data_IF_358791865510
#
_entry.id   IF_358791865510
#
_cell.length_a   1.000
_cell.length_b   1.000
_cell.length_c   1.000
_cell.angle_alpha   90.00
_cell.angle_beta   90.00
_cell.angle_gamma   90.00
#
_symmetry.space_group_name_H-M   'P 1'
#
loop_
_entity.id
_entity.type
_entity.pdbx_description
1 polymer ?
#
# COMPACT_ATOMS: atom_id res chain seq x y z
N UNK A 1 -2.37 4.16 22.97
CA UNK A 1 -1.81 2.03 23.27
C UNK A 1 -0.55 2.31 23.06
N UNK A 2 0.29 2.17 23.86
CA UNK A 2 1.87 2.34 24.46
C UNK A 2 2.32 0.60 23.32
N UNK A 3 3.12 0.80 22.81
CA UNK A 3 3.68 -0.54 22.06
C UNK A 3 3.67 -1.55 23.29
N UNK A 4 3.41 -2.77 23.22
CA UNK A 4 3.61 -3.56 24.17
C UNK A 4 5.27 -3.84 24.36
N UNK A 5 5.70 -4.06 24.74
CA UNK A 5 7.29 -4.53 25.02
C UNK A 5 7.51 -6.20 23.71
N UNK A 6 8.35 -5.79 23.48
CA UNK A 6 9.10 -6.74 21.97
C UNK A 6 8.73 -8.52 22.02
N UNK A 7 7.50 -8.86 21.85
CA UNK A 7 7.63 -10.12 22.09
C UNK A 7 7.64 -10.64 20.27
N UNK A 8 9.43 -10.66 20.35
CA UNK A 8 10.01 -11.49 19.22
C UNK A 8 9.02 -13.34 18.58
N UNK A 9 8.76 -12.89 17.66
CA UNK A 9 8.46 -14.36 16.87
C UNK A 9 8.71 -15.28 17.56
N UNK A 10 8.92 -15.75 18.35
CA UNK A 10 9.90 -17.69 18.43
C UNK A 10 9.49 -18.78 17.56
N UNK A 11 9.49 -18.31 16.39
CA UNK A 11 9.80 -19.51 14.98
C UNK A 11 10.78 -19.50 14.35
N UNK A 12 11.34 -20.99 14.31
CA UNK A 12 12.42 -20.50 13.66
C UNK A 12 13.06 -19.67 12.27
N UNK A 13 14.19 -19.31 11.88
CA UNK A 13 14.36 -18.80 10.67
C UNK A 13 14.04 -19.46 9.31
N UNK A 14 14.18 -20.34 9.42
CA UNK A 14 14.02 -21.30 8.16
C UNK A 14 12.61 -21.41 8.10
N UNK A 15 11.65 -21.37 8.64
CA UNK A 15 10.33 -21.39 8.79
C UNK A 15 10.06 -20.28 8.36
N UNK A 16 10.12 -19.19 9.08
CA UNK A 16 10.08 -17.88 8.39
C UNK A 16 10.13 -18.12 7.03
N UNK A 17 11.62 -17.71 6.67
CA UNK A 17 12.11 -17.98 5.40
C UNK A 17 11.46 -18.47 4.59
N UNK A 18 10.85 -19.46 4.53
CA UNK A 18 10.15 -20.66 4.10
C UNK A 18 8.73 -20.31 3.39
N UNK A 19 8.45 -19.70 4.69
CA UNK A 19 6.83 -19.30 4.90
C UNK A 19 6.46 -17.42 3.75
N UNK A 20 7.72 -17.08 3.99
CA UNK A 20 7.40 -15.40 3.62
C UNK A 20 8.03 -16.05 1.95
N UNK A 21 9.15 -17.01 1.68
CA UNK A 21 8.89 -16.94 0.34
C UNK A 21 8.12 -17.67 -0.53
N UNK A 22 6.83 -18.75 0.05
CA UNK A 22 6.48 -19.07 -0.89
C UNK A 22 5.11 -18.34 -1.05
N UNK A 23 5.21 -17.37 0.09
CA UNK A 23 3.75 -16.26 0.21
C UNK A 23 4.27 -15.25 -1.00
N UNK A 24 5.97 -14.70 -0.94
CA UNK A 24 5.67 -13.64 -1.42
C UNK A 24 6.78 -13.78 -3.08
N UNK A 25 7.60 -14.43 -3.14
CA UNK A 25 8.29 -14.74 -4.56
C UNK A 25 7.68 -15.58 -5.48
N UNK A 26 6.44 -16.30 -5.61
CA UNK A 26 5.55 -16.74 -6.71
C UNK A 26 4.53 -15.62 -7.39
N UNK A 27 4.96 -15.70 -8.45
CA UNK A 27 3.92 -14.55 -9.20
C UNK A 27 2.63 -14.89 -9.41
N UNK A 28 1.80 -14.08 -9.37
CA UNK A 28 0.40 -14.16 -9.70
C UNK A 28 0.28 -13.76 -10.84
N UNK A 29 0.20 -15.09 -12.14
CA UNK A 29 -0.25 -14.79 -13.45
C UNK A 29 -1.40 -14.55 -13.77
N UNK A 30 -2.57 -14.89 -12.97
CA UNK A 30 -3.69 -14.31 -13.65
C UNK A 30 -3.86 -12.63 -13.47
N UNK A 31 -4.01 -12.36 -15.13
CA UNK A 31 -4.03 -10.80 -15.82
C UNK A 31 -5.22 -10.93 -16.44
N UNK A 32 -5.84 -11.28 -16.32
CA UNK A 32 -7.41 -11.22 -16.98
C UNK A 32 -8.34 -10.21 -16.50
N UNK A 33 -8.43 -9.42 -17.35
CA UNK A 33 -9.45 -7.60 -16.59
C UNK A 33 -10.35 -7.90 -17.61
N UNK A 34 -10.92 -8.55 -18.84
CA UNK A 34 -11.77 -7.91 -19.78
C UNK A 34 -13.23 -8.48 -19.44
N UNK A 35 -13.09 -8.95 -18.15
CA UNK A 35 -14.99 -9.24 -17.32
C UNK A 35 -15.52 -8.30 -17.33
N UNK A 36 -14.15 -7.16 -16.75
CA UNK A 36 -14.18 -5.88 -16.22
C UNK A 36 -14.82 -4.91 -17.28
N UNK A 37 -16.09 -4.52 -16.33
CA UNK A 37 -16.68 -2.90 -16.99
C UNK A 37 -15.94 -2.26 -17.95
N UNK A 38 -16.17 -1.21 -19.29
CA UNK A 38 -15.06 -0.09 -19.61
C UNK A 38 -15.19 0.88 -18.70
N UNK A 39 -14.04 1.25 -18.14
CA UNK A 39 -13.69 2.30 -17.89
C UNK A 39 -14.31 3.51 -18.35
N UNK A 40 -15.30 4.29 -16.87
CA UNK A 40 -16.17 5.26 -17.43
C UNK A 40 -15.32 6.77 -17.16
N UNK A 41 -14.16 6.42 -15.95
CA UNK A 41 -13.95 7.81 -15.73
C UNK A 41 -13.53 8.68 -17.35
N UNK A 42 -12.76 10.04 -17.02
CA UNK A 42 -11.76 11.27 -17.99
C UNK A 42 -10.14 10.16 -18.11
N UNK A 43 -10.22 10.77 -18.60
CA UNK A 43 -8.51 10.75 -19.02
C UNK A 43 -7.71 11.52 -18.69
N UNK A 44 -6.45 11.45 -17.47
CA UNK A 44 -5.55 12.57 -17.41
C UNK A 44 -5.12 13.86 -18.32
N UNK A 45 -5.29 14.62 -17.74
CA UNK A 45 -5.32 16.03 -18.00
C UNK A 45 -3.95 16.13 -18.36
N UNK A 46 -2.82 15.41 -18.38
CA UNK A 46 -1.27 15.91 -17.98
C UNK A 46 -1.03 15.92 -16.80
N UNK A 47 -1.79 16.02 -15.47
CA UNK A 47 -1.55 16.26 -14.10
C UNK A 47 -0.49 15.49 -13.33
N UNK A 48 -0.77 13.96 -13.99
CA UNK A 48 0.06 12.99 -13.44
C UNK A 48 1.50 12.95 -13.20
N UNK A 49 1.97 13.64 -14.14
CA UNK A 49 3.04 13.14 -14.89
C UNK A 49 3.89 14.78 -14.85
N UNK A 50 3.27 15.94 -13.67
CA UNK A 50 3.62 16.70 -13.85
C UNK A 50 5.28 17.27 -13.10
N UNK A 51 5.93 18.24 -13.15
CA UNK A 51 7.14 17.79 -11.95
C UNK A 51 6.32 17.91 -10.98
N UNK A 52 7.06 17.64 -9.30
CA UNK A 52 6.19 17.43 -8.50
C UNK A 52 6.81 18.55 -7.39
N UNK A 53 6.06 19.52 -7.13
CA UNK A 53 5.78 20.50 -6.26
C UNK A 53 6.44 20.36 -4.69
N UNK A 54 6.76 21.41 -4.22
CA UNK A 54 7.52 21.74 -3.04
C UNK A 54 6.33 21.80 -2.00
N UNK A 55 5.04 21.89 -2.39
CA UNK A 55 3.73 21.97 -1.74
C UNK A 55 3.04 20.92 -0.91
N UNK A 56 3.44 19.62 -2.26
CA UNK A 56 3.43 18.43 -2.24
C UNK A 56 4.29 17.79 -1.54
N UNK A 57 5.18 18.18 -1.59
CA UNK A 57 6.31 17.15 0.09
C UNK A 57 6.46 17.61 1.19
N UNK A 58 5.39 19.04 1.46
CA UNK A 58 5.38 19.67 1.98
C UNK A 58 4.25 19.02 3.36
N UNK A 59 3.04 18.69 2.32
CA UNK A 59 1.68 18.13 2.77
C UNK A 59 2.27 16.27 2.91
N UNK A 60 2.90 15.98 1.81
CA UNK A 60 3.81 14.43 2.32
C UNK A 60 4.00 14.36 3.50
N UNK A 61 5.25 15.14 3.82
CA UNK A 61 5.39 15.05 5.18
C UNK A 61 4.81 15.24 6.41
N UNK A 62 3.66 16.11 6.42
CA UNK A 62 2.87 16.37 7.37
C UNK A 62 2.11 15.30 7.30
N UNK A 63 1.76 14.61 6.63
CA UNK A 63 0.88 13.56 6.44
C UNK A 63 1.12 12.18 7.21
N UNK A 64 2.23 11.91 7.29
CA UNK A 64 3.54 10.73 8.12
C UNK A 64 3.07 10.56 9.38
N UNK A 65 3.22 9.53 10.28
CA UNK A 65 2.65 9.95 11.36
C UNK A 65 4.66 9.89 12.09
N UNK A 66 4.97 10.61 12.99
CA UNK A 66 6.09 10.86 13.57
C UNK A 66 6.94 10.03 14.05
N UNK A 67 5.84 8.55 14.53
CA UNK A 67 6.37 7.37 15.14
C UNK A 67 6.20 6.67 13.90
N UNK A 68 6.77 6.92 13.11
CA UNK A 68 6.70 6.23 11.63
C UNK A 68 8.18 5.44 11.62
N UNK A 69 8.59 4.13 11.83
CA UNK A 69 9.08 3.60 11.63
C UNK A 69 10.53 3.58 10.43
N UNK A 70 12.00 3.85 10.51
CA UNK A 70 12.93 3.95 9.50
C UNK A 70 12.38 2.86 8.83
N UNK A 71 13.24 3.15 7.29
CA UNK A 71 13.34 1.88 6.27
C UNK A 71 14.71 1.13 6.63
N UNK A 72 14.84 0.11 5.71
CA UNK A 72 16.55 -0.40 5.50
C UNK A 72 17.39 0.48 6.15
N UNK A 73 16.96 1.80 5.32
CA UNK A 73 18.31 2.96 4.70
C UNK A 73 18.32 3.23 6.30
N UNK A 74 17.33 3.16 7.54
CA UNK A 74 17.88 3.96 8.87
C UNK A 74 17.17 5.24 8.74
N UNK A 75 16.86 5.97 7.58
CA UNK A 75 16.67 7.48 7.77
C UNK A 75 14.77 7.75 7.96
N UNK A 76 14.67 8.08 9.06
CA UNK A 76 13.46 8.58 9.86
C UNK A 76 12.65 9.86 8.97
N UNK A 77 11.53 10.23 9.35
CA UNK A 77 10.73 11.61 9.38
C UNK A 77 11.59 12.40 9.37
N UNK A 78 12.45 12.49 11.19
CA UNK A 78 12.83 13.63 11.09
C UNK A 78 14.12 13.86 10.60
N UNK A 79 14.95 13.11 9.42
CA UNK A 79 15.93 13.28 9.14
C UNK A 79 15.56 13.63 7.62
N UNK A 80 14.22 13.45 7.31
CA UNK A 80 13.75 13.67 5.87
C UNK A 80 13.46 15.21 6.55
N UNK A 81 12.71 15.57 7.55
CA UNK A 81 12.20 17.43 7.71
C UNK A 81 13.65 18.33 7.87
N UNK A 82 14.33 17.85 8.45
CA UNK A 82 15.79 18.67 8.39
C UNK A 82 16.33 18.63 6.88
N UNK A 83 16.38 17.79 6.06
CA UNK A 83 16.74 17.90 4.88
C UNK A 83 16.04 19.27 3.94
N UNK A 84 14.91 18.84 4.16
CA UNK A 84 13.84 19.92 3.62
C UNK A 84 13.83 21.35 4.03
N UNK A 85 14.00 21.34 5.54
CA UNK A 85 13.56 22.59 6.00
C UNK A 85 15.24 23.36 5.41
N UNK A 86 16.17 22.75 5.39
CA UNK A 86 17.35 22.52 4.58
C UNK A 86 17.55 23.59 3.23
N UNK A 87 16.66 22.79 2.79
CA UNK A 87 16.71 22.86 1.28
C UNK A 87 15.39 22.04 0.11
N UNK A 88 14.16 23.06 0.34
CA UNK A 88 12.77 23.04 0.13
C UNK A 88 12.64 22.37 -1.30
N UNK A 89 13.83 22.35 -2.32
CA UNK A 89 13.67 22.24 -3.38
C UNK A 89 14.81 20.50 -3.49
N UNK A 90 15.01 20.44 -3.16
CA UNK A 90 16.04 19.18 -3.38
C UNK A 90 15.14 18.14 -3.45
N UNK A 91 14.26 17.88 -2.43
CA UNK A 91 13.40 16.24 -2.64
C UNK A 91 12.33 16.77 -3.65
N UNK A 92 11.78 17.62 -3.91
CA UNK A 92 10.98 17.67 -5.23
C UNK A 92 11.53 17.84 -6.49
N UNK A 93 12.90 18.43 -6.63
CA UNK A 93 13.74 17.78 -7.84
C UNK A 93 14.30 16.23 -7.83
N UNK A 94 14.47 15.81 -7.19
CA UNK A 94 15.08 14.16 -6.91
C UNK A 94 13.31 13.51 -7.12
N UNK A 95 12.57 13.74 -6.95
CA UNK A 95 10.95 13.25 -6.95
C UNK A 95 10.99 13.43 -8.66
N UNK A 96 10.68 14.53 -9.31
CA UNK A 96 10.65 14.77 -10.50
C UNK A 96 11.73 14.42 -11.32
N UNK A 97 12.76 14.05 -10.92
CA UNK A 97 13.46 13.09 -11.59
C UNK A 97 13.46 11.83 -12.16
N UNK A 98 12.73 11.51 -10.97
CA UNK A 98 12.10 9.93 -11.07
C UNK A 98 11.03 9.78 -11.81
N UNK A 99 10.26 10.77 -11.73
CA UNK A 99 8.79 11.01 -12.28
C UNK A 99 8.98 10.81 -13.95
N UNK A 100 10.07 11.18 -14.23
CA UNK A 100 10.68 11.87 -15.63
C UNK A 100 11.68 10.47 -16.49
N UNK A 101 12.43 9.93 -15.43
CA UNK A 101 13.05 9.16 -16.04
C UNK A 101 12.02 7.40 -16.00
N UNK A 102 10.94 7.81 -15.29
CA UNK A 102 10.54 6.28 -15.03
C UNK A 102 10.83 5.26 -14.21
N UNK A 103 12.03 6.06 -13.49
CA UNK A 103 12.67 5.04 -12.64
C UNK A 103 12.84 5.25 -11.38
N UNK A 104 13.13 4.13 -10.24
CA UNK A 104 13.03 4.11 -8.71
C UNK A 104 14.16 3.54 -9.09
N UNK A 105 15.41 4.53 -8.09
CA UNK A 105 16.57 3.42 -7.42
C UNK A 105 16.48 2.49 -7.12
N UNK A 106 16.95 1.17 -7.26
CA UNK A 106 17.00 0.09 -6.90
C UNK A 106 17.68 -0.04 -5.20
N UNK A 107 17.88 0.82 -4.64
CA UNK A 107 18.54 0.81 -3.16
C UNK A 107 17.10 1.19 -2.36
N UNK A 108 16.74 1.78 -3.13
CA UNK A 108 14.97 2.46 -2.22
C UNK A 108 14.31 1.03 -2.49
N UNK A 109 13.88 -0.15 -3.36
CA UNK A 109 13.15 -1.17 -3.66
C UNK A 109 13.57 -2.17 -2.27
N UNK A 110 14.37 -1.92 -1.41
CA UNK A 110 14.66 -2.82 -0.17
C UNK A 110 13.80 -2.12 1.04
N UNK A 111 13.10 -3.28 1.82
CA UNK A 111 12.55 -3.16 2.40
C UNK A 111 12.63 -3.95 3.72
N UNK A 112 12.52 -3.83 4.93
CA UNK A 112 11.89 -4.74 5.71
C UNK A 112 10.99 -5.07 6.91
N UNK A 113 10.65 -6.45 6.88
CA UNK A 113 9.24 -7.22 7.46
C UNK A 113 9.36 -7.29 9.16
N UNK A 114 8.04 -6.83 9.71
CA UNK A 114 8.39 -7.07 11.40
C UNK A 114 7.53 -7.60 11.58
N UNK A 115 7.03 -8.68 12.68
CA UNK A 115 6.31 -9.08 13.22
C UNK A 115 5.36 -8.91 13.88
N UNK A 116 3.86 -8.52 14.02
CA UNK A 116 3.23 -8.07 15.18
C UNK A 116 2.44 -8.80 15.89
N UNK A 117 2.26 -9.55 16.85
CA UNK A 117 1.20 -10.76 17.19
C UNK A 117 0.21 -10.22 17.21
N UNK A 118 -1.20 -11.07 16.66
CA UNK A 118 -2.35 -10.68 16.88
C UNK A 118 -2.93 -11.09 17.95
N UNK A 119 -2.02 -11.76 19.00
CA UNK A 119 -3.28 -12.05 20.49
C UNK A 119 -1.55 -12.54 20.95
N UNK A 120 -2.07 -12.19 22.43
CA UNK A 120 -0.80 -12.19 23.78
C UNK A 120 -0.36 -13.63 24.48
N UNK A 121 -1.35 -14.83 23.74
CA UNK A 121 -1.00 -16.55 23.97
C UNK A 121 -0.13 -17.12 23.14
N UNK A 122 1.09 -17.30 23.93
CA UNK A 122 2.10 -17.72 23.72
C UNK A 122 2.00 -19.03 23.13
N UNK A 123 1.20 -20.09 23.04
CA UNK A 123 0.80 -21.57 22.19
C UNK A 123 0.64 -21.41 20.95
N UNK A 124 -0.32 -19.77 21.12
CA UNK A 124 -0.88 -19.76 19.26
C UNK A 124 0.26 -18.88 19.09
N UNK A 125 1.13 -17.95 19.24
CA UNK A 125 2.03 -17.52 19.08
C UNK A 125 3.08 -18.71 18.31
N UNK A 126 3.38 -19.56 18.26
CA UNK A 126 3.91 -20.85 17.70
C UNK A 126 3.12 -21.04 15.99
N UNK A 127 2.01 -19.93 16.12
CA UNK A 127 1.74 -20.30 14.47
C UNK A 127 1.63 -18.88 13.51
N UNK A 128 2.53 -18.86 12.40
CA UNK A 128 2.93 -17.89 11.51
C UNK A 128 1.60 -16.83 11.43
N UNK A 129 0.18 -17.63 11.49
CA UNK A 129 -0.71 -16.88 10.81
C UNK A 129 -1.33 -16.41 11.68
N UNK A 130 -0.87 -16.16 13.21
CA UNK A 130 -1.24 -15.59 14.57
C UNK A 130 -0.43 -14.34 14.43
N UNK A 131 0.41 -13.89 13.73
CA UNK A 131 1.41 -12.77 13.43
C UNK A 131 0.64 -11.95 12.03
N UNK A 132 0.64 -10.32 12.44
CA UNK A 132 0.53 -9.29 11.52
C UNK A 132 2.47 -9.24 11.53
N UNK A 133 2.40 -9.34 9.34
CA UNK A 133 3.48 -8.65 9.14
C UNK A 133 3.35 -7.17 8.52
N UNK A 134 4.55 -6.46 9.12
CA UNK A 134 4.25 -4.96 8.75
C UNK A 134 5.60 -5.09 7.98
N UNK A 135 4.95 -4.52 6.47
CA UNK A 135 6.98 -4.61 5.95
C UNK A 135 6.60 -2.67 5.85
N UNK A 136 8.10 -2.34 5.85
CA UNK A 136 8.36 -1.06 6.07
C UNK A 136 9.85 -0.79 4.81
N UNK A 137 9.79 0.36 3.84
CA UNK A 137 10.64 0.75 2.73
C UNK A 137 11.32 1.83 3.52
N UNK A 138 11.88 2.65 2.62
CA UNK A 138 12.69 3.49 2.79
C UNK A 138 11.54 4.65 2.34
N UNK A 139 11.85 5.90 3.41
CA UNK A 139 10.92 7.07 3.82
C UNK A 139 10.60 8.19 2.26
N UNK A 140 11.90 8.10 1.92
CA UNK A 140 11.55 8.83 0.20
C UNK A 140 10.60 8.24 -0.51
N UNK A 141 11.15 7.12 -0.86
CA UNK A 141 9.92 5.93 -1.77
C UNK A 141 8.45 6.06 -0.65
N UNK A 142 8.47 6.77 0.19
CA UNK A 142 7.30 6.36 1.26
C UNK A 142 6.45 7.55 0.85
N UNK A 143 7.44 8.97 0.99
CA UNK A 143 6.44 10.09 0.27
C UNK A 143 6.37 10.38 -0.71
N UNK A 144 7.20 9.80 -1.76
CA UNK A 144 6.73 9.87 -3.48
C UNK A 144 5.52 8.74 -3.71
N UNK A 145 5.38 7.39 -3.58
CA UNK A 145 4.22 6.98 -3.69
C UNK A 145 3.22 7.60 -3.03
N UNK A 146 3.24 8.05 -1.89
CA UNK A 146 2.05 9.16 -1.09
C UNK A 146 1.40 10.05 -2.19
N UNK A 147 2.61 10.94 -2.59
CA UNK A 147 2.07 12.20 -3.73
C UNK A 147 1.47 11.67 -4.66
N UNK A 148 2.32 10.56 -5.33
CA UNK A 148 1.39 9.87 -6.42
C UNK A 148 0.16 8.78 -6.29
N UNK A 149 -0.12 8.55 -5.06
CA UNK A 149 -1.16 8.13 -5.30
C UNK A 149 -2.27 9.53 -4.73
N UNK A 150 -2.08 10.27 -3.68
CA UNK A 150 -3.31 11.56 -4.49
C UNK A 150 -3.22 12.20 -5.28
N UNK A 151 -2.29 12.06 -6.36
CA UNK A 151 -2.20 12.65 -7.63
C UNK A 151 -3.36 11.61 -8.30
N UNK A 152 -3.28 10.29 -8.07
CA UNK A 152 -4.10 9.19 -8.89
C UNK A 152 -5.43 9.59 -8.72
N UNK A 153 -5.56 9.75 -7.38
CA UNK A 153 -6.89 10.11 -7.02
C UNK A 153 -7.78 10.81 -7.75
N UNK A 154 -6.80 12.15 -7.14
CA UNK A 154 -7.87 13.18 -7.89
C UNK A 154 -7.85 13.23 -9.60
N UNK A 155 -7.02 12.57 -10.19
CA UNK A 155 -7.33 12.11 -11.80
C UNK A 155 -8.09 11.10 -12.33
N UNK A 156 -8.55 10.02 -11.48
CA UNK A 156 -9.44 9.06 -11.75
C UNK A 156 -10.42 8.90 -10.93
N UNK A 157 -11.69 8.63 -12.28
CA UNK A 157 -13.11 8.71 -11.51
C UNK A 157 -13.21 7.27 -10.45
N UNK A 158 -13.82 7.43 -9.03
CA UNK A 158 -13.54 6.44 -8.45
C UNK A 158 -15.06 6.26 -8.10
N UNK A 159 -15.57 5.52 -8.68
CA UNK A 159 -17.05 4.97 -8.01
C UNK A 159 -17.34 5.34 -6.93
N UNK A 160 -18.87 6.01 -6.75
CA UNK A 160 -19.15 7.15 -5.63
C UNK A 160 -19.59 6.27 -4.59
N UNK A 161 -20.08 4.57 -4.18
CA UNK A 161 -20.17 3.64 -3.80
C UNK A 161 -19.10 2.66 -3.16
N UNK A 162 -17.74 3.32 -4.31
CA UNK A 162 -16.20 3.20 -3.53
C UNK A 162 -16.17 3.99 -1.85
N UNK A 163 -16.05 3.47 -0.90
CA UNK A 163 -16.42 4.18 0.63
C UNK A 163 -15.10 3.87 1.26
N UNK A 164 -14.59 3.12 1.24
CA UNK A 164 -13.05 2.61 1.34
C UNK A 164 -11.87 3.67 1.18
N UNK A 165 -10.79 3.74 2.10
CA UNK A 165 -9.49 4.20 1.57
C UNK A 165 -9.92 5.84 1.15
N UNK A 166 -10.99 6.01 1.27
CA UNK A 166 -10.89 7.97 0.17
C UNK A 166 -11.04 8.66 1.29
N UNK A 167 -10.30 9.59 1.16
CA UNK A 167 -9.80 10.68 2.07
C UNK A 167 -11.73 12.05 2.30
N UNK A 168 -11.66 12.45 3.52
CA UNK A 168 -12.87 12.83 3.61
C UNK A 168 -14.22 12.65 3.95
N UNK A 169 -14.24 10.91 3.77
CA UNK A 169 -15.36 10.10 3.60
C UNK A 169 -15.55 9.40 4.59
N UNK A 170 -17.00 9.73 5.38
CA UNK A 170 -16.89 8.96 6.65
C UNK A 170 -17.80 7.34 5.87
N UNK A 171 -16.90 6.94 5.45
CA UNK A 171 -17.20 5.29 4.60
C UNK A 171 -18.31 4.71 5.33
N UNK A 172 -17.44 4.06 6.44
CA UNK A 172 -18.52 3.06 7.25
C UNK A 172 -19.62 3.39 7.74
N UNK A 173 -20.47 4.63 8.45
CA UNK A 173 -20.72 5.52 9.15
C UNK A 173 -22.20 5.37 7.65
N UNK A 174 -21.61 6.13 6.67
CA UNK A 174 -22.87 6.32 5.13
C UNK A 174 -23.44 4.55 4.40
N UNK A 175 -22.23 3.52 4.82
CA UNK A 175 -22.44 2.46 4.59
C UNK A 175 -23.50 1.89 5.17
N UNK A 176 -23.34 1.84 6.71
CA UNK A 176 -24.62 1.28 7.65
C UNK A 176 -25.50 1.97 7.96
N UNK A 177 -25.25 3.36 7.59
CA UNK A 177 -26.79 4.01 7.37
C UNK A 177 -28.05 4.13 6.15
N UNK A 178 -27.11 3.31 5.30
CA UNK A 178 -27.64 3.26 3.71
C UNK A 178 -28.25 2.09 3.79
N UNK A 179 -27.42 0.63 4.65
CA UNK A 179 -27.99 -0.25 5.06
C UNK A 179 -29.06 -0.60 5.74
N UNK A 180 -29.19 -0.07 7.31
CA UNK A 180 -30.03 0.33 7.60
C UNK A 180 -31.53 0.78 7.42
N UNK A 181 -31.38 1.77 6.50
CA UNK A 181 -32.47 2.11 5.50
C UNK A 181 -33.30 1.31 4.59
N UNK A 182 -32.19 1.00 3.99
CA UNK A 182 -32.90 -0.55 2.97
C UNK A 182 -33.50 -1.38 3.58
N UNK A 183 -33.24 -1.74 5.01
CA UNK A 183 -34.00 -2.77 5.90
C UNK A 183 -35.02 -2.34 6.76
N UNK A 184 -34.90 -1.06 7.11
CA UNK A 184 -35.93 -0.26 7.10
C UNK A 184 -37.59 -0.38 5.99
N UNK A 185 -36.86 0.02 4.97
CA UNK A 185 -37.96 0.00 4.02
C UNK A 185 -38.08 -1.60 3.42
N UNK A 186 -37.62 -2.40 3.53
CA UNK A 186 -38.13 -3.70 3.21
C UNK A 186 -38.83 -3.98 4.24
N UNK A 187 -38.49 -3.98 5.28
CA UNK A 187 -39.62 -4.27 6.80
C UNK A 187 -41.29 -3.43 6.55
N UNK A 188 -41.12 -2.17 5.92
CA UNK A 188 -42.39 -1.31 5.65
C UNK A 188 -42.90 -1.78 4.86
N UNK A 189 -42.32 -1.94 3.56
CA UNK A 189 -42.83 -2.63 2.26
C UNK A 189 -43.54 -4.07 2.36
N UNK A 190 -43.08 -5.10 3.35
CA UNK A 190 -43.05 -6.34 3.51
C UNK A 190 -42.52 -7.15 2.31
N UNK A 191 -41.28 -6.32 1.94
CA UNK A 191 -40.39 -7.38 0.85
C UNK A 191 -39.23 -8.31 1.49
N UNK A 192 -39.10 -8.98 0.51
CA UNK A 192 -38.00 -9.94 1.25
C UNK A 192 -36.89 -9.40 0.72
N UNK A 193 -35.60 -9.53 1.24
CA UNK A 193 -34.16 -8.44 0.53
C UNK A 193 -33.42 -9.56 1.08
N UNK A 194 -32.16 -10.22 0.09
CA UNK A 194 -30.99 -10.67 0.64
C UNK A 194 -29.83 -10.33 0.60
N UNK A 195 -28.95 -9.91 1.68
CA UNK A 195 -27.95 -9.16 1.61
C UNK A 195 -26.38 -10.39 1.56
N UNK A 196 -25.74 -10.01 0.74
CA UNK A 196 -24.52 -10.90 0.43
C UNK A 196 -23.49 -9.74 1.04
N UNK A 197 -22.62 -10.75 1.77
CA UNK A 197 -21.09 -10.28 2.50
C UNK A 197 -20.41 -10.69 1.80
N UNK A 198 -19.66 -10.27 0.68
CA UNK A 198 -18.33 -11.40 -0.21
C UNK A 198 -16.97 -10.03 0.77
N UNK A 199 -16.09 -11.21 1.44
CA UNK A 199 -15.03 -10.49 1.69
C UNK A 199 -13.57 -11.47 0.83
N UNK A 200 -13.12 -10.61 0.60
CA UNK A 200 -11.16 -11.03 -0.47
C UNK A 200 -10.52 -11.40 0.45
N UNK A 201 -10.24 -12.43 0.73
CA UNK A 201 -8.82 -13.60 1.51
C UNK A 201 -7.25 -12.41 1.21
N UNK A 202 -6.72 -11.88 1.94
CA UNK A 202 -5.43 -11.71 1.75
C UNK A 202 -5.29 -10.76 0.98
N UNK A 203 -6.36 -9.92 0.28
CA UNK A 203 -6.66 -8.84 -0.90
C UNK A 203 -5.20 -8.12 -1.55
N UNK A 204 -4.67 -7.19 0.09
CA UNK A 204 -3.37 -6.66 -0.78
C UNK A 204 -2.24 -7.42 -0.96
N UNK A 205 -2.29 -8.66 -0.26
CA UNK A 205 -1.25 -9.67 -0.19
C UNK A 205 -0.88 -10.82 -1.49
N UNK A 206 -2.61 -10.59 -2.36
CA UNK A 206 -2.46 -11.77 -3.71
C UNK A 206 -2.73 -10.87 -5.04
N UNK A 207 -2.79 -9.85 -4.88
CA UNK A 207 -2.34 -9.12 -6.16
C UNK A 207 -1.65 -9.29 -6.90
N UNK A 208 -1.54 -9.87 -8.30
CA UNK A 208 -0.38 -9.53 -9.21
C UNK A 208 -0.46 -8.30 -9.43
N UNK A 209 1.16 -8.11 -10.09
CA UNK A 209 1.24 -6.48 -10.38
C UNK A 209 0.79 -6.28 -11.87
N UNK A 210 0.88 -8.04 -12.49
CA UNK A 210 0.11 -7.62 -13.98
C UNK A 210 -1.01 -7.54 -13.63
N UNK A 211 -1.53 -7.47 -12.90
CA UNK A 211 -3.44 -6.92 -13.26
C UNK A 211 -3.34 -5.61 -12.59
N UNK A 212 -2.43 -4.85 -11.88
CA UNK A 212 -2.27 -3.39 -11.91
C UNK A 212 -1.89 -2.57 -12.97
N UNK A 213 -0.73 -3.13 -13.26
CA UNK A 213 -0.87 -3.01 -15.44
C UNK A 213 -1.78 -2.99 -15.84
N UNK A 214 -2.48 -3.92 -15.73
CA UNK A 214 -3.57 -4.09 -16.79
C UNK A 214 -4.62 -2.99 -16.47
N UNK A 215 -5.09 -2.54 -14.95
CA UNK A 215 -6.07 -2.23 -14.26
C UNK A 215 -5.86 -0.65 -14.87
N UNK A 216 -4.78 -0.07 -14.82
CA UNK A 216 -3.52 1.15 -15.46
C UNK A 216 -4.16 1.69 -16.63
N UNK A 217 -3.61 0.52 -17.72
CA UNK A 217 -4.41 0.31 -18.91
C UNK A 217 -5.44 0.06 -19.32
N UNK A 218 -6.41 -0.37 -18.82
CA UNK A 218 -7.37 -0.01 -19.04
C UNK A 218 -8.29 1.20 -18.21
N UNK A 219 -7.77 2.09 -17.74
CA UNK A 219 -7.54 3.39 -17.27
C UNK A 219 -7.55 4.11 -17.94
N UNK A 220 -6.35 4.30 -19.11
CA UNK A 220 -5.92 4.83 -19.86
C UNK A 220 -4.97 6.20 -19.39
N UNK A 221 -4.32 5.86 -18.85
CA UNK A 221 -3.20 6.57 -18.13
C UNK A 221 -2.10 6.87 -18.97
N UNK A 222 -1.17 7.81 -18.80
CA UNK A 222 -0.07 7.68 -19.24
C UNK A 222 0.78 7.00 -19.34
N UNK A 223 1.86 6.55 -20.27
CA UNK A 223 2.25 5.22 -20.36
C UNK A 223 3.65 5.40 -19.51
N UNK A 224 4.62 6.87 -19.56
CA UNK A 224 5.30 7.02 -18.72
C UNK A 224 4.85 6.61 -16.95
N UNK A 225 3.88 7.33 -16.63
CA UNK A 225 3.42 6.87 -15.72
C UNK A 225 2.79 5.09 -14.97
N UNK A 226 2.50 4.45 -16.29
CA UNK A 226 2.43 3.19 -15.97
C UNK A 226 3.90 2.39 -15.98
N UNK A 227 4.88 2.64 -16.74
CA UNK A 227 6.27 2.32 -16.41
C UNK A 227 6.67 2.76 -15.06
N UNK A 228 6.78 3.65 -14.83
CA UNK A 228 6.78 4.06 -12.92
C UNK A 228 6.27 3.44 -11.97
N UNK A 229 4.37 3.24 -12.22
CA UNK A 229 4.60 1.95 -11.71
C UNK A 229 4.46 0.74 -11.76
N UNK A 230 5.01 0.13 -13.12
CA UNK A 230 5.88 -1.07 -13.04
C UNK A 230 6.87 -1.17 -12.57
N UNK A 231 8.16 0.02 -12.21
CA UNK A 231 9.29 -0.32 -11.86
C UNK A 231 9.27 -0.33 -10.02
N UNK A 232 8.16 0.70 -9.40
CA UNK A 232 7.89 0.31 -8.41
C UNK A 232 7.44 -0.76 -7.88
N UNK A 233 6.86 -1.63 -8.71
CA UNK A 233 6.52 -3.17 -8.25
C UNK A 233 7.49 -4.19 -8.69
N UNK A 234 9.13 -3.44 -9.58
CA UNK A 234 9.69 -5.02 -10.03
C UNK A 234 10.84 -4.79 -9.39
N UNK A 235 11.56 -5.72 -8.71
CA UNK A 235 12.94 -5.78 -8.30
C UNK A 235 13.02 -5.51 -6.85
N UNK A 236 11.50 -5.76 -6.16
CA UNK A 236 11.63 -5.69 -4.64
C UNK A 236 11.78 -6.81 -3.58
N UNK A 237 12.50 -6.19 -2.84
CA UNK A 237 12.97 -7.30 -1.88
C UNK A 237 12.86 -6.48 -0.42
N UNK A 238 12.45 -7.91 0.54
CA UNK A 238 12.38 -7.64 2.27
C UNK A 238 13.14 -8.80 2.81
N UNK A 239 13.35 -8.44 3.68
CA UNK A 239 14.21 -9.14 4.63
C UNK A 239 12.91 -9.11 6.28
N UNK A 240 12.74 -10.38 6.61
CA UNK A 240 12.19 -10.78 7.33
C UNK A 240 13.04 -10.73 8.42
N UNK A 241 12.37 -9.84 9.80
CA UNK A 241 13.48 -9.48 11.18
C UNK A 241 12.36 -10.59 12.03
N UNK A 242 12.64 -11.63 12.62
CA UNK A 242 12.24 -12.35 13.54
C UNK A 242 13.46 -13.22 14.68
N UNK A 243 13.48 -12.96 16.57
CA UNK A 243 14.21 -13.34 17.38
C UNK A 243 15.30 -12.67 17.39
N UNK A 244 15.48 -11.30 16.79
CA UNK A 244 16.60 -10.64 16.62
C UNK A 244 17.69 -11.12 15.96
N UNK A 245 16.94 -12.17 14.54
CA UNK A 245 17.87 -12.75 13.16
C UNK A 245 16.75 -12.10 12.20
N UNK A 246 17.57 -12.18 11.17
CA UNK A 246 17.26 -11.65 9.70
C UNK A 246 17.18 -12.94 9.00
N UNK A 247 15.70 -13.14 7.91
CA UNK A 247 16.43 -14.07 7.17
C UNK A 247 17.14 -13.35 5.84
N UNK A 248 17.31 -14.17 4.56
CA UNK A 248 17.81 -13.89 3.54
C UNK A 248 16.86 -12.87 2.37
N UNK A 249 17.53 -11.77 1.74
CA UNK A 249 16.67 -11.61 0.75
C UNK A 249 15.72 -11.95 0.07
N UNK A 250 14.12 -11.88 0.42
CA UNK A 250 13.29 -12.47 -0.14
C UNK A 250 12.64 -11.77 -1.43
N UNK A 251 12.02 -11.89 -2.37
CA UNK A 251 11.89 -11.47 -3.70
C UNK A 251 10.41 -11.30 -3.52
N UNK A 252 9.47 -9.99 -3.95
CA UNK A 252 7.91 -10.00 -3.67
C UNK A 252 8.22 -9.55 -5.06
N UNK A 253 7.32 -10.79 -5.53
CA UNK A 253 6.73 -11.20 -6.91
C UNK A 253 5.17 -11.11 -7.18
N UNK A 254 4.24 -10.65 -5.74
CA UNK A 254 2.84 -10.50 -5.74
C UNK A 254 2.70 -9.63 -4.58
N UNK A 255 1.39 -9.50 -4.78
CA UNK A 255 0.64 -7.89 -3.02
C UNK A 255 1.17 -6.81 -3.78
N UNK A 256 1.03 -5.84 -2.63
CA UNK A 256 1.74 -4.67 -2.09
C UNK A 256 2.62 -5.06 -1.62
N UNK A 257 4.07 -4.62 -2.05
CA UNK A 257 5.16 -4.71 -1.59
C UNK A 257 5.31 -4.26 -0.18
N UNK A 258 4.38 -3.33 -0.08
CA UNK A 258 4.29 -2.28 1.32
C UNK A 258 2.86 -2.93 2.12
N UNK A 259 3.17 -2.86 3.53
CA UNK A 259 1.87 -3.86 3.97
C UNK A 259 0.64 -2.32 4.05
N UNK A 260 -0.26 -3.23 4.96
CA UNK A 260 -1.01 -1.78 5.31
C UNK A 260 -1.06 -0.12 5.59
N UNK A 261 0.16 0.35 5.95
CA UNK A 261 0.80 1.67 6.19
C UNK A 261 0.95 2.30 5.00
N UNK A 262 0.50 2.07 3.20
CA UNK A 262 0.51 2.50 2.57
C UNK A 262 -0.80 2.29 1.89
N UNK A 263 -2.02 1.58 2.58
CA UNK A 263 -3.42 1.79 2.25
C UNK A 263 -3.70 2.54 3.26
N UNK A 264 -3.10 3.28 3.60
CA UNK A 264 -3.67 5.28 4.56
C UNK A 264 -4.55 5.62 3.25
N UNK A 265 -5.39 6.37 3.70
CA UNK A 265 -6.39 7.20 2.76
C UNK A 265 -6.29 7.97 1.85
N UNK A 266 -6.29 8.01 0.40
CA UNK A 266 -5.80 8.63 -0.70
C UNK A 266 -6.58 10.10 -0.55
#
# INVERSE_FOLDING_TARGET
>A
MGAPATTTCPLPIEELEWCFWDKLSKPYNKANVSRFATYKGSTDKGELMKPIEEEEVTKAIKGVDEKSAPGPDGMTLSDIQDIHDEDDTLIPRLFSLWLKSAMIPDSLKKSRTVLIPKCEDQERLKDIDNWRPITTGPMLLCLFTKIMAKRLSETVWINPRQKGFLAATPGCNENIAILENIIKGAKKNRKDHTVVFVDLAKAFNSVGHKLIVKALQRMKLPPDFITMVTDLYTGNTTVVEGNKTKTVEIKIERGSSKGPTFAKPI
#
